data_IF_096047493754
#
_entry.id   IF_096047493754
#
_cell.length_a   1.000
_cell.length_b   1.000
_cell.length_c   1.000
_cell.angle_alpha   90.00
_cell.angle_beta   90.00
_cell.angle_gamma   90.00
#
_symmetry.space_group_name_H-M   'P 1'
#
loop_
_entity.id
_entity.type
_entity.pdbx_description
1 polymer ?
#
# COMPACT_ATOMS: atom_id res chain seq x y z
N UNK A 1 11.36 13.80 -10.24
CA UNK A 1 10.46 12.50 -9.86
C UNK A 1 11.58 12.29 -8.54
N UNK A 2 11.27 12.39 -7.45
CA UNK A 2 11.73 11.37 -6.47
C UNK A 2 10.58 10.01 -5.98
N UNK A 3 11.14 9.37 -6.43
CA UNK A 3 10.45 7.90 -6.33
C UNK A 3 10.32 7.71 -4.95
N UNK A 4 11.55 8.20 -3.91
CA UNK A 4 11.33 7.82 -2.70
C UNK A 4 10.50 8.63 -2.10
N UNK A 5 10.30 10.11 -2.39
CA UNK A 5 8.99 10.38 -1.90
C UNK A 5 7.87 9.97 -2.55
N UNK A 6 7.28 9.47 -3.29
CA UNK A 6 6.77 8.72 -4.20
C UNK A 6 5.94 7.63 -2.89
N UNK A 7 7.11 6.52 -2.24
CA UNK A 7 6.88 5.63 -1.42
C UNK A 7 6.53 5.92 -0.30
N UNK A 8 6.99 7.19 0.32
CA UNK A 8 6.70 7.79 1.66
C UNK A 8 4.71 8.19 1.69
N UNK A 9 4.36 8.89 0.12
CA UNK A 9 3.38 9.19 -0.03
C UNK A 9 2.56 7.83 0.36
N UNK A 10 2.87 6.76 -0.63
CA UNK A 10 2.17 5.48 -0.73
C UNK A 10 1.73 4.84 0.48
N UNK A 11 3.14 5.12 1.46
CA UNK A 11 3.25 3.92 2.95
C UNK A 11 2.10 4.95 3.62
N UNK A 12 1.96 6.53 3.88
CA UNK A 12 1.02 6.41 5.02
C UNK A 12 -0.20 6.45 4.18
N UNK A 13 -0.74 6.70 2.98
CA UNK A 13 -1.84 6.69 2.53
C UNK A 13 -2.49 5.43 2.65
N UNK A 14 -1.77 3.77 2.61
CA UNK A 14 -1.76 2.93 3.14
C UNK A 14 -2.50 2.52 4.13
N UNK A 15 -1.29 3.53 5.07
CA UNK A 15 -1.56 3.04 6.85
C UNK A 15 -2.61 3.74 7.09
N UNK A 16 -2.72 5.47 6.11
CA UNK A 16 -4.35 5.90 6.87
C UNK A 16 -5.76 5.53 6.71
N UNK A 17 -5.63 4.68 5.12
CA UNK A 17 -6.71 4.03 4.63
C UNK A 17 -7.07 2.50 4.77
N UNK A 18 -7.35 2.28 5.25
CA UNK A 18 -7.69 0.66 5.45
C UNK A 18 -8.56 -0.34 4.16
N UNK A 19 -8.96 0.74 3.46
CA UNK A 19 -9.75 0.27 2.00
C UNK A 19 -8.14 -0.22 1.04
N UNK A 20 -7.40 0.65 1.28
CA UNK A 20 -5.71 0.64 0.11
C UNK A 20 -5.33 -0.17 1.01
N UNK A 21 -4.92 -0.35 2.26
CA UNK A 21 -4.09 -1.78 2.16
C UNK A 21 -4.30 -3.04 2.07
N UNK A 22 -6.16 -2.89 2.39
CA UNK A 22 -6.80 -3.74 1.86
C UNK A 22 -6.29 -4.36 0.32
N UNK A 23 -6.61 -3.27 -0.40
CA UNK A 23 -6.19 -3.61 -2.29
C UNK A 23 -4.72 -3.73 -2.48
N UNK A 24 -3.95 -3.21 -1.30
CA UNK A 24 -2.54 -3.35 -1.34
C UNK A 24 -2.26 -4.61 -1.18
N UNK A 25 -2.64 -4.95 0.02
CA UNK A 25 -2.30 -6.43 0.40
C UNK A 25 -3.00 -7.50 -0.95
N UNK A 26 -3.98 -7.36 -1.07
CA UNK A 26 -4.55 -8.19 -2.23
C UNK A 26 -3.70 -8.16 -3.82
N UNK A 27 -3.62 -6.97 -4.32
CA UNK A 27 -2.93 -6.39 -5.51
C UNK A 27 -2.21 -5.10 -5.27
N UNK A 28 -0.83 -5.29 -5.18
CA UNK A 28 0.22 -4.00 -5.01
C UNK A 28 0.77 -3.63 -5.76
N UNK A 29 0.63 -3.84 -6.98
CA UNK A 29 1.13 -3.47 -8.34
C UNK A 29 0.17 -2.59 -8.91
N UNK A 30 -0.91 -3.12 -9.29
CA UNK A 30 -2.06 -2.18 -9.40
C UNK A 30 -2.89 -1.26 -8.37
N UNK A 31 -2.24 -1.35 -6.59
CA UNK A 31 -2.58 -0.28 -6.06
C UNK A 31 -2.21 0.66 -6.62
N UNK A 32 -0.20 0.43 -6.33
CA UNK A 32 0.77 1.45 -6.63
C UNK A 32 0.58 2.09 -7.61
N UNK A 33 -0.09 1.23 -9.14
CA UNK A 33 -0.28 2.25 -10.18
C UNK A 33 -1.20 2.91 -10.18
N UNK A 34 -2.33 2.53 -9.34
CA UNK A 34 -3.60 3.27 -9.24
C UNK A 34 -3.45 4.80 -7.94
N UNK A 35 -2.41 4.64 -7.12
CA UNK A 35 -2.16 6.04 -6.32
C UNK A 35 -1.52 6.57 -7.16
N UNK A 36 0.08 6.16 -7.69
CA UNK A 36 0.64 7.17 -8.59
C UNK A 36 -0.10 7.89 -10.01
N UNK A 37 -1.31 7.09 -10.37
CA UNK A 37 -1.77 7.54 -11.96
C UNK A 37 -1.34 7.52 -12.78
N UNK A 38 -0.06 6.51 -13.18
CA UNK A 38 0.89 6.51 -14.06
C UNK A 38 1.29 5.01 -14.38
N UNK A 39 1.15 5.09 -16.10
CA UNK A 39 1.83 3.48 -16.76
C UNK A 39 3.30 3.49 -16.82
N UNK A 40 3.64 2.99 -15.18
CA UNK A 40 5.36 2.33 -15.25
C UNK A 40 5.21 0.86 -15.57
N UNK A 41 6.09 0.55 -16.01
CA UNK A 41 7.07 -0.78 -16.10
C UNK A 41 6.42 -1.43 -15.08
N UNK A 42 6.21 -2.93 -15.29
CA UNK A 42 5.92 -3.46 -13.77
C UNK A 42 6.79 -3.85 -13.32
N UNK A 43 8.39 -3.84 -13.94
CA UNK A 43 9.98 -4.10 -13.15
C UNK A 43 9.67 -3.03 -12.33
N UNK A 44 9.09 -1.81 -12.49
CA UNK A 44 9.20 -0.79 -11.83
C UNK A 44 8.22 -0.29 -10.59
N UNK A 45 7.39 -0.88 -10.79
CA UNK A 45 6.14 -0.82 -9.97
C UNK A 45 6.59 -2.01 -9.05
N UNK A 46 6.89 -3.34 -9.00
CA UNK A 46 7.64 -3.79 -8.32
C UNK A 46 8.29 -3.10 -6.82
N UNK A 47 9.85 -2.62 -8.08
CA UNK A 47 10.38 -2.06 -6.52
C UNK A 47 9.75 -1.08 -5.88
N UNK A 48 9.10 -0.15 -6.38
CA UNK A 48 8.25 0.70 -5.37
C UNK A 48 7.18 -0.33 -4.38
N UNK A 49 6.40 -0.91 -5.01
CA UNK A 49 6.04 -2.01 -4.17
C UNK A 49 6.65 -2.77 -2.68
N UNK A 50 7.63 -3.01 -3.15
CA UNK A 50 8.73 -3.47 -2.09
C UNK A 50 9.22 -2.57 -1.29
N UNK A 51 9.37 -1.35 -1.72
CA UNK A 51 10.26 -0.60 -0.84
C UNK A 51 8.96 -0.03 0.24
N UNK A 52 7.89 0.30 -0.47
CA UNK A 52 6.70 0.39 0.45
C UNK A 52 6.51 -0.26 1.43
N UNK A 53 6.35 -2.13 1.29
CA UNK A 53 6.52 -3.13 1.71
C UNK A 53 7.27 -3.13 3.24
N UNK A 54 8.79 -2.65 2.61
CA UNK A 54 9.62 -2.83 3.11
C UNK A 54 9.77 -1.74 4.43
N UNK A 55 8.75 -0.33 3.81
CA UNK A 55 8.81 0.72 5.02
C UNK A 55 7.60 0.70 5.85
N UNK A 56 6.39 -0.31 5.02
CA UNK A 56 5.28 -0.24 6.04
C UNK A 56 5.35 -1.57 7.38
N UNK A 57 6.38 -2.74 6.41
CA UNK A 57 5.92 -3.76 7.31
C UNK A 57 4.74 -4.99 6.90
N UNK A 58 4.92 -5.89 6.01
CA UNK A 58 4.11 -7.19 5.96
C UNK A 58 2.76 -7.40 7.27
N UNK A 59 4.15 -7.64 8.73
CA UNK A 59 3.38 -7.63 9.56
C UNK A 59 2.67 -6.36 10.52
N UNK A 60 3.07 -5.50 10.53
CA UNK A 60 2.13 -3.80 10.25
C UNK A 60 1.05 -3.86 9.81
N UNK A 61 0.78 -4.16 8.32
CA UNK A 61 -0.10 -4.30 7.42
C UNK A 61 -1.34 -5.15 7.84
N UNK A 62 -1.07 -6.55 8.52
CA UNK A 62 -1.53 -6.97 8.88
C UNK A 62 -2.15 -6.52 9.98
N UNK A 63 -1.32 -6.56 10.87
CA UNK A 63 -1.91 -5.70 12.57
C UNK A 63 -3.40 -4.78 12.37
N UNK A 64 -2.28 -3.91 11.21
CA UNK A 64 -3.71 -2.26 11.09
C UNK A 64 -4.62 -2.61 10.23
N UNK A 65 -4.82 -4.03 8.86
CA UNK A 65 -5.79 -4.43 8.83
C UNK A 65 -7.13 -5.81 9.53
N UNK A 66 -6.56 -6.04 10.77
CA UNK A 66 -6.52 -7.44 11.87
C UNK A 66 -7.29 -6.22 12.50
N UNK A 67 -6.87 -5.14 13.07
CA UNK A 67 -7.21 -3.79 13.94
C UNK A 67 -8.72 -3.51 13.22
N UNK A 68 -8.56 -2.96 12.21
CA UNK A 68 -9.82 -2.16 11.35
C UNK A 68 -10.70 -3.26 10.98
N UNK A 69 -10.82 -4.71 10.52
CA UNK A 69 -11.56 -5.17 10.61
C UNK A 69 -12.32 -5.58 11.10
N UNK A 70 -11.79 -5.68 12.82
CA UNK A 70 -12.51 -5.42 13.37
C UNK A 70 -13.93 -4.67 13.81
N UNK A 71 -13.67 -3.64 13.30
CA UNK A 71 -14.81 -2.18 13.53
C UNK A 71 -15.25 -2.36 12.18
N UNK A 72 -15.06 -2.81 11.31
CA UNK A 72 -16.15 -3.08 10.45
C UNK A 72 -17.06 -3.79 9.94
N UNK A 73 -16.57 -5.35 10.86
CA UNK A 73 -17.66 -6.37 11.00
C UNK A 73 -18.61 -6.07 11.74
N UNK A 74 -18.78 -4.95 12.61
CA UNK A 74 -19.87 -4.83 13.48
C UNK A 74 -20.97 -3.59 12.80
N UNK A 75 -21.83 -4.62 12.46
CA UNK A 75 -23.79 -3.66 12.01
C UNK A 75 -24.21 -4.93 12.29
#
# INVERSE_FOLDING_TARGET
>A
MDIKEKIGELVDKIKDDPKIAKEFKDDPIATVEKLLGIDLPNEQLEKIVDGVKAKIGLDKLGDALGGLGGLFGKK
#
